data_IF_869553256177
#
_entry.id   IF_869553256177
#
_cell.length_a   1.000
_cell.length_b   1.000
_cell.length_c   1.000
_cell.angle_alpha   90.00
_cell.angle_beta   90.00
_cell.angle_gamma   90.00
#
_symmetry.space_group_name_H-M   'P 1'
#
loop_
_entity.id
_entity.type
_entity.pdbx_description
1 polymer ?
#
# COMPACT_ATOMS: atom_id res chain seq x y z
N UNK A 1 -30.36 -13.66 8.80
CA UNK A 1 -28.51 -12.99 7.87
C UNK A 1 -27.87 -12.46 9.59
N UNK A 2 -28.73 -11.92 10.03
CA UNK A 2 -27.69 -11.44 11.33
C UNK A 2 -27.08 -12.51 11.83
N UNK A 3 -27.15 -13.43 12.20
CA UNK A 3 -26.34 -14.72 12.75
C UNK A 3 -25.19 -15.49 11.67
N UNK A 4 -25.09 -14.83 10.77
CA UNK A 4 -24.07 -15.00 9.63
C UNK A 4 -23.00 -13.36 9.71
N UNK A 5 -23.21 -12.72 10.07
CA UNK A 5 -23.11 -11.51 10.13
C UNK A 5 -22.10 -11.24 11.08
N UNK A 6 -22.61 -11.73 11.93
CA UNK A 6 -22.10 -12.07 13.38
C UNK A 6 -21.01 -12.49 13.26
N UNK A 7 -20.42 -13.78 12.46
CA UNK A 7 -19.47 -14.15 12.49
C UNK A 7 -17.86 -13.34 11.95
N UNK A 8 -18.68 -12.08 11.56
CA UNK A 8 -17.35 -11.27 10.62
C UNK A 8 -17.03 -10.19 12.25
N UNK A 9 -17.75 -10.35 13.41
CA UNK A 9 -17.52 -9.17 13.91
C UNK A 9 -16.72 -8.88 14.37
N UNK A 10 -15.88 -9.82 14.93
CA UNK A 10 -14.72 -9.87 15.70
C UNK A 10 -13.36 -10.02 14.86
N UNK A 11 -13.63 -10.20 13.81
CA UNK A 11 -12.54 -9.95 12.89
C UNK A 11 -11.48 -9.25 12.93
N UNK A 12 -10.14 -9.71 12.63
CA UNK A 12 -9.20 -8.06 12.77
C UNK A 12 -9.34 -7.59 11.33
N UNK A 13 -9.76 -8.34 10.03
CA UNK A 13 -9.96 -7.83 8.61
C UNK A 13 -11.04 -6.62 8.85
N UNK A 14 -11.12 -5.63 8.08
CA UNK A 14 -11.83 -5.03 7.68
C UNK A 14 -13.08 -5.62 6.66
N UNK A 15 -14.44 -5.61 7.51
CA UNK A 15 -15.23 -6.36 6.59
C UNK A 15 -16.72 -5.38 6.64
N UNK A 16 -16.86 -5.68 5.26
CA UNK A 16 -18.54 -4.69 5.12
C UNK A 16 -19.29 -6.05 4.25
N UNK A 17 -20.57 -5.39 4.15
CA UNK A 17 -21.70 -5.84 3.04
C UNK A 17 -22.09 -4.61 2.39
N UNK A 18 -22.56 -4.32 0.99
CA UNK A 18 -23.36 -3.45 0.59
C UNK A 18 -24.27 -3.95 -0.01
N UNK A 19 -25.20 -3.47 -0.77
CA UNK A 19 -26.07 -3.85 -1.75
C UNK A 19 -25.58 -3.65 -3.25
N UNK A 20 -25.01 -4.65 -3.77
CA UNK A 20 -24.43 -4.36 -5.06
C UNK A 20 -25.00 -3.52 -5.86
N UNK A 21 -26.47 -3.49 -5.94
CA UNK A 21 -27.06 -2.46 -7.23
C UNK A 21 -26.75 -0.82 -6.98
N UNK A 22 -27.16 -0.66 -5.33
CA UNK A 22 -27.82 0.46 -4.83
C UNK A 22 -26.37 1.00 -4.24
N UNK A 23 -25.60 0.05 -3.65
CA UNK A 23 -24.30 0.67 -3.22
C UNK A 23 -24.68 0.89 -1.61
N UNK A 24 -26.17 0.75 -1.09
CA UNK A 24 -26.27 1.27 0.18
C UNK A 24 -25.64 0.00 1.17
N UNK A 25 -24.65 0.36 2.48
CA UNK A 25 -24.07 -0.54 3.11
C UNK A 25 -25.14 -0.94 4.33
N UNK A 26 -25.04 -2.45 4.49
CA UNK A 26 -25.57 -3.52 4.83
C UNK A 26 -25.28 -3.97 6.49
N UNK A 27 -24.18 -4.35 6.48
CA UNK A 27 -23.38 -4.17 7.50
C UNK A 27 -21.88 -3.79 7.83
N UNK A 28 -21.41 -3.80 8.27
CA UNK A 28 -19.52 -3.49 8.47
C UNK A 28 -19.21 -3.94 9.98
N UNK A 29 -18.17 -4.68 10.11
CA UNK A 29 -17.88 -5.40 11.41
C UNK A 29 -17.42 -4.36 12.30
N UNK A 30 -17.79 -4.57 13.65
CA UNK A 30 -16.70 -3.72 14.52
C UNK A 30 -14.96 -3.26 14.38
N UNK A 31 -14.47 -3.84 13.70
CA UNK A 31 -12.98 -2.81 13.04
C UNK A 31 -13.20 -1.88 12.14
N UNK A 32 -14.33 -2.39 11.06
CA UNK A 32 -14.74 -1.07 9.93
C UNK A 32 -14.87 0.07 10.36
N UNK A 33 -16.14 -0.59 11.40
CA UNK A 33 -16.90 0.81 12.08
C UNK A 33 -16.20 1.88 13.13
N UNK A 34 -15.33 1.13 13.88
CA UNK A 34 -14.17 1.83 15.15
C UNK A 34 -13.39 2.82 14.17
N UNK A 35 -13.36 2.33 12.60
CA UNK A 35 -11.63 2.75 11.61
C UNK A 35 -13.00 3.82 11.55
N UNK A 36 -14.17 3.79 10.95
CA UNK A 36 -14.95 5.10 10.00
C UNK A 36 -15.61 5.81 11.36
N UNK A 37 -15.55 5.87 12.71
CA UNK A 37 -16.37 6.44 13.38
C UNK A 37 -17.76 6.08 13.44
N UNK A 38 -18.16 5.09 13.53
CA UNK A 38 -19.50 4.44 12.81
C UNK A 38 -19.88 3.51 14.31
N UNK A 39 -20.67 4.18 15.13
CA UNK A 39 -20.73 4.14 16.64
C UNK A 39 -21.91 2.65 16.99
N UNK A 40 -22.81 2.71 15.84
CA UNK A 40 -23.95 1.34 15.76
C UNK A 40 -24.26 1.03 14.52
N UNK A 41 -24.92 -0.01 14.37
CA UNK A 41 -25.64 -0.67 12.56
C UNK A 41 -26.14 0.35 12.29
N UNK A 42 -27.33 0.96 13.13
CA UNK A 42 -28.38 2.21 12.76
C UNK A 42 -27.79 2.75 11.93
N UNK A 43 -26.34 3.41 12.51
CA UNK A 43 -25.80 4.28 11.39
C UNK A 43 -25.61 4.33 10.08
N UNK A 44 -25.89 3.14 9.57
CA UNK A 44 -25.01 2.45 8.43
C UNK A 44 -26.66 3.01 7.19
N UNK A 45 -28.05 2.89 7.81
CA UNK A 45 -29.18 2.75 7.38
C UNK A 45 -28.62 4.25 5.96
N UNK A 46 -29.21 3.82 4.96
CA UNK A 46 -29.24 4.74 3.77
C UNK A 46 -27.96 4.83 3.46
N UNK A 47 -26.79 4.76 4.10
CA UNK A 47 -25.23 5.48 3.75
C UNK A 47 -24.57 4.28 2.58
N UNK A 48 -24.44 4.94 1.69
CA UNK A 48 -23.16 4.35 0.41
C UNK A 48 -22.01 4.08 0.78
N UNK A 49 -21.76 3.24 0.29
CA UNK A 49 -20.25 2.39 -0.01
C UNK A 49 -19.22 3.93 -0.22
N UNK A 50 -19.09 3.67 -1.48
CA UNK A 50 -18.51 5.57 -1.88
C UNK A 50 -18.45 6.32 -0.91
N UNK A 51 -19.39 6.54 -0.56
CA UNK A 51 -19.35 8.02 0.55
C UNK A 51 -18.47 7.58 1.31
N UNK A 52 -19.06 6.93 2.44
CA UNK A 52 -18.53 6.69 3.43
C UNK A 52 -16.74 6.39 3.53
N UNK A 53 -16.52 5.34 2.90
CA UNK A 53 -15.36 4.59 2.44
C UNK A 53 -14.29 5.09 1.28
N UNK A 54 -14.67 5.75 0.60
CA UNK A 54 -13.98 6.57 -0.10
C UNK A 54 -14.33 8.29 -0.50
N UNK A 55 -15.37 8.62 0.28
CA UNK A 55 -15.36 10.20 0.72
C UNK A 55 -15.67 10.86 -0.71
N UNK A 56 -16.39 9.83 -1.43
CA UNK A 56 -16.84 10.64 -3.33
C UNK A 56 -18.77 10.56 -2.95
N UNK A 57 -18.78 11.40 -3.70
CA UNK A 57 -20.48 11.79 -4.11
C UNK A 57 -20.98 10.73 -5.34
N UNK A 58 -20.05 10.02 -6.01
CA UNK A 58 -20.49 8.91 -6.80
C UNK A 58 -19.67 7.82 -7.00
N UNK A 59 -19.92 6.80 -7.23
CA UNK A 59 -19.61 4.93 -7.45
C UNK A 59 -18.01 5.42 -7.79
N UNK A 60 -17.34 4.76 -7.19
CA UNK A 60 -16.55 5.11 -7.48
C UNK A 60 -15.64 4.46 -8.55
N UNK A 61 -14.55 4.60 -9.45
CA UNK A 61 -14.02 3.65 -10.36
C UNK A 61 -13.57 2.79 -10.69
N UNK A 62 -12.74 2.39 -9.52
CA UNK A 62 -12.81 1.24 -8.88
C UNK A 62 -14.03 -0.07 -8.53
N UNK A 63 -14.78 0.21 -9.00
CA UNK A 63 -15.70 -0.67 -8.43
C UNK A 63 -15.97 -1.68 -9.01
N UNK A 64 -16.16 -2.83 -8.55
CA UNK A 64 -15.93 -4.30 -9.37
C UNK A 64 -17.27 -4.68 -9.77
N UNK A 65 -18.36 -4.46 -9.22
CA UNK A 65 -19.28 -5.57 -9.16
C UNK A 65 -20.18 -6.16 -9.91
N UNK A 66 -20.14 -5.07 -10.59
CA UNK A 66 -20.44 -6.13 -12.18
C UNK A 66 -19.71 -7.15 -12.44
N UNK A 67 -18.42 -7.33 -12.06
CA UNK A 67 -17.15 -8.51 -12.13
C UNK A 67 -17.98 -9.41 -11.60
N UNK A 68 -18.10 -9.60 -10.55
CA UNK A 68 -18.27 -10.42 -9.60
C UNK A 68 -19.57 -11.19 -9.57
N UNK A 69 -18.51 -12.74 -9.10
CA UNK A 69 -19.92 -14.00 -9.49
C UNK A 69 -19.97 -14.56 -8.01
N UNK A 70 -21.43 -15.41 -7.74
CA UNK A 70 -21.64 -16.06 -6.62
C UNK A 70 -20.57 -17.30 -6.42
N UNK A 71 -19.55 -17.51 -5.42
CA UNK A 71 -19.31 -18.51 -5.23
C UNK A 71 -17.62 -18.03 -5.97
N UNK A 72 -17.12 -17.56 -5.99
CA UNK A 72 -16.06 -16.77 -6.55
C UNK A 72 -15.79 -15.51 -5.73
N UNK A 73 -14.48 -15.72 -5.72
CA UNK A 73 -13.70 -14.53 -5.17
C UNK A 73 -12.80 -13.75 -6.10
N UNK A 74 -12.73 -12.27 -5.81
CA UNK A 74 -11.77 -11.51 -6.60
C UNK A 74 -10.53 -11.28 -5.53
N UNK A 75 -9.62 -10.96 -5.73
CA UNK A 75 -8.47 -10.77 -5.17
C UNK A 75 -7.71 -9.85 -5.72
N UNK A 76 -7.41 -8.36 -5.04
CA UNK A 76 -6.81 -7.01 -5.80
C UNK A 76 -6.19 -6.54 -4.44
N UNK A 77 -5.26 -5.26 -5.02
CA UNK A 77 -4.50 -4.51 -4.11
C UNK A 77 -5.06 -3.61 -4.39
N UNK A 78 -5.48 -2.38 -3.09
CA UNK A 78 -5.76 -0.88 -3.33
C UNK A 78 -5.10 -0.21 -2.23
N UNK A 79 -4.79 1.26 -2.93
CA UNK A 79 -4.01 1.72 -1.86
C UNK A 79 -5.20 3.10 -1.49
N UNK A 80 -5.66 2.66 0.18
CA UNK A 80 -6.93 3.61 0.69
C UNK A 80 -6.48 4.84 1.05
N UNK A 81 -6.28 6.12 -0.21
CA UNK A 81 -5.92 7.50 0.50
C UNK A 81 -6.14 8.31 1.81
N UNK A 82 -7.45 8.09 1.79
CA UNK A 82 -8.39 8.69 2.52
C UNK A 82 -7.72 8.02 4.52
N UNK A 83 -7.44 6.56 3.90
CA UNK A 83 -6.79 5.95 5.89
C UNK A 83 -4.92 5.79 5.40
N UNK A 84 -4.89 6.20 4.49
CA UNK A 84 -3.39 5.76 4.37
C UNK A 84 -2.76 5.19 4.13
N UNK A 85 -3.50 3.35 3.70
CA UNK A 85 -3.29 1.88 4.59
C UNK A 85 -3.34 1.09 2.69
N UNK A 86 -2.03 0.51 2.81
CA UNK A 86 -2.67 -0.18 1.91
C UNK A 86 -3.24 -1.95 2.16
N UNK A 87 -4.27 -1.98 1.49
CA UNK A 87 -5.25 -3.43 1.69
C UNK A 87 -4.98 -4.45 0.44
N UNK A 88 -4.86 -5.64 1.20
CA UNK A 88 -5.35 -6.99 0.01
C UNK A 88 -6.59 -7.17 0.28
N UNK A 89 -7.63 -7.04 -1.10
CA UNK A 89 -9.12 -7.22 -0.74
C UNK A 89 -9.27 -8.35 -1.50
N UNK A 90 -10.75 -9.09 -0.59
CA UNK A 90 -11.04 -9.87 -1.67
C UNK A 90 -12.45 -10.02 -1.47
N UNK A 91 -13.34 -9.82 -2.50
CA UNK A 91 -14.58 -9.60 -3.28
C UNK A 91 -15.13 -10.95 -3.39
N UNK A 92 -16.37 -11.11 -3.12
CA UNK A 92 -17.80 -11.99 -3.67
C UNK A 92 -19.17 -11.12 -3.93
N UNK A 93 -19.65 -11.64 -4.81
CA UNK A 93 -21.10 -11.49 -4.47
C UNK A 93 -21.95 -12.87 -3.74
N UNK A 94 -22.91 -12.35 -3.06
CA UNK A 94 -24.53 -13.58 -2.71
C UNK A 94 -25.52 -12.84 -3.12
N UNK A 95 -26.60 -13.83 -3.57
CA UNK A 95 -27.82 -13.72 -3.73
C UNK A 95 -28.68 -14.12 -2.83
N UNK A 96 -29.29 -13.02 -2.10
CA UNK A 96 -30.39 -13.59 -0.86
C UNK A 96 -31.68 -12.81 -1.46
N UNK A 97 -32.55 -13.70 -1.65
CA UNK A 97 -34.05 -12.75 -2.02
C UNK A 97 -34.26 -12.23 -3.19
N UNK A 98 -33.58 -12.51 -4.09
CA UNK A 98 -33.48 -11.56 -5.49
C UNK A 98 -32.42 -10.34 -5.32
N UNK A 99 -32.21 -9.88 -3.81
CA UNK A 99 -30.73 -8.97 -4.17
C UNK A 99 -29.31 -10.10 -4.23
N UNK A 100 -28.94 -8.52 -4.71
CA UNK A 100 -27.17 -9.14 -4.82
C UNK A 100 -27.15 -7.93 -3.52
N UNK A 101 -25.71 -8.88 -2.94
CA UNK A 101 -24.76 -8.23 -1.77
C UNK A 101 -23.14 -8.28 -2.34
N UNK A 102 -22.61 -7.42 -2.30
CA UNK A 102 -21.29 -7.50 -2.33
C UNK A 102 -20.68 -7.67 -0.59
N UNK A 103 -19.83 -8.79 -0.55
CA UNK A 103 -19.09 -8.70 0.41
C UNK A 103 -17.48 -8.28 0.42
N UNK A 104 -17.01 -7.67 0.73
CA UNK A 104 -15.56 -7.33 1.16
C UNK A 104 -15.27 -7.89 2.14
N UNK A 105 -13.95 -8.30 1.99
CA UNK A 105 -12.88 -8.86 3.72
C UNK A 105 -11.60 -7.73 2.88
N UNK A 106 -11.23 -7.10 3.81
CA UNK A 106 -10.00 -6.04 3.01
C UNK A 106 -8.97 -6.33 4.89
N UNK A 107 -7.45 -7.07 4.05
CA UNK A 107 -6.46 -7.16 5.11
C UNK A 107 -5.66 -5.97 4.79
N UNK A 108 -5.09 -5.54 6.11
CA UNK A 108 -4.04 -4.10 6.12
C UNK A 108 -2.81 -4.86 5.75
N UNK A 109 -1.71 -4.63 5.01
CA UNK A 109 -0.96 -4.90 4.16
C UNK A 109 0.40 -3.11 4.50
N UNK A 110 0.25 -2.55 4.95
CA UNK A 110 0.41 -1.37 4.73
C UNK A 110 1.95 -2.16 5.56
N UNK A 111 2.26 -2.80 6.33
CA UNK A 111 4.03 -2.85 7.15
C UNK A 111 4.28 -3.85 5.90
N UNK A 112 3.44 -4.73 5.73
CA UNK A 112 4.79 -5.89 4.39
C UNK A 112 5.13 -4.99 3.08
N UNK A 113 3.94 -3.92 2.48
CA UNK A 113 4.31 -3.29 1.34
C UNK A 113 5.82 -1.96 2.35
N UNK A 114 5.47 -1.46 3.12
CA UNK A 114 6.42 -0.59 3.46
C UNK A 114 8.21 -1.95 3.94
N UNK A 115 8.12 -3.02 4.05
CA UNK A 115 9.16 -3.87 3.92
C UNK A 115 9.82 -4.21 3.01
N UNK A 116 8.74 -4.21 2.08
CA UNK A 116 9.21 -4.98 0.64
C UNK A 116 9.39 -3.44 -0.30
N UNK A 117 9.16 -2.31 -0.07
CA UNK A 117 9.89 -1.04 -0.32
C UNK A 117 11.33 -0.87 0.51
N UNK A 118 11.50 -1.30 1.21
CA UNK A 118 12.88 -1.22 2.21
C UNK A 118 14.34 -2.08 1.34
N UNK A 119 13.57 -3.21 1.31
CA UNK A 119 14.26 -4.00 0.67
C UNK A 119 14.43 -3.54 -0.19
N UNK A 120 13.36 -3.18 -1.34
CA UNK A 120 13.82 -3.20 -2.95
C UNK A 120 14.68 -1.89 -3.15
N UNK A 121 14.70 -1.16 -2.22
CA UNK A 121 15.74 0.30 -1.81
C UNK A 121 16.94 -0.42 -1.52
N UNK A 122 17.24 -1.09 -0.38
CA UNK A 122 18.63 -1.96 -0.13
C UNK A 122 19.09 -2.68 -1.77
N UNK A 123 18.85 -3.51 -2.40
CA UNK A 123 18.78 -4.36 -3.27
C UNK A 123 19.51 -3.23 -4.30
N UNK A 124 18.70 -2.13 -4.92
CA UNK A 124 18.81 -0.82 -5.66
C UNK A 124 20.26 -0.58 -5.50
N UNK A 125 20.54 0.13 -3.68
CA UNK A 125 22.00 0.40 -3.57
C UNK A 125 22.74 -0.12 -3.87
N UNK A 126 22.89 -1.74 -3.54
CA UNK A 126 23.63 -2.51 -3.56
C UNK A 126 24.04 -2.81 -5.18
N UNK A 127 23.65 -3.02 -5.94
CA UNK A 127 23.45 -2.85 -7.62
C UNK A 127 24.35 -1.49 -8.02
N UNK A 128 23.86 -0.30 -7.09
CA UNK A 128 24.56 0.78 -7.78
C UNK A 128 26.39 1.25 -7.23
N UNK A 129 25.88 0.41 -5.72
CA UNK A 129 27.63 0.06 -5.48
C UNK A 129 28.46 -0.43 -5.87
N UNK A 130 28.25 -1.74 -6.20
CA UNK A 130 28.47 -2.90 -6.87
C UNK A 130 28.84 -2.35 -8.60
N UNK A 131 28.43 -1.84 -8.78
CA UNK A 131 28.33 -1.59 -10.50
C UNK A 131 29.38 -0.32 -10.37
N UNK A 132 29.39 0.55 -9.54
CA UNK A 132 30.22 1.50 -9.28
C UNK A 132 31.50 1.28 -8.77
N UNK A 133 31.57 0.32 -7.71
CA UNK A 133 33.13 -0.86 -7.54
C UNK A 133 34.05 -0.94 -8.56
N UNK A 134 33.21 -2.00 -9.65
CA UNK A 134 33.32 -2.33 -10.72
C UNK A 134 33.93 -1.79 -12.18
N UNK A 135 33.16 -0.52 -12.24
CA UNK A 135 34.12 0.34 -12.94
C UNK A 135 35.34 1.12 -12.59
N UNK A 136 35.34 1.40 -11.23
CA UNK A 136 36.09 2.29 -10.56
C UNK A 136 37.90 1.05 -10.58
N UNK A 137 37.38 -0.34 -10.51
CA UNK A 137 38.41 -1.18 -10.46
C UNK A 137 39.38 -1.39 -11.82
N UNK A 138 38.60 -1.12 -12.72
CA UNK A 138 39.14 -0.98 -14.39
C UNK A 138 39.87 0.28 -14.52
N UNK A 139 40.14 0.74 -13.69
CA UNK A 139 41.20 1.77 -13.28
C UNK A 139 42.74 1.35 -12.63
N UNK A 140 43.76 2.35 -13.50
CA UNK A 140 45.04 1.78 -12.39
C UNK A 140 45.12 3.06 -11.68
N UNK A 141 44.72 4.51 -11.44
CA UNK A 141 44.57 5.18 -10.55
C UNK A 141 44.00 5.36 -9.43
N UNK A 142 44.30 5.64 -8.34
CA UNK A 142 42.92 5.62 -6.90
C UNK A 142 42.30 6.68 -7.47
N UNK A 143 42.84 8.21 -7.50
CA UNK A 143 42.14 9.29 -7.70
C UNK A 143 40.97 9.08 -9.15
N UNK A 144 41.07 8.57 -10.09
CA UNK A 144 40.31 7.86 -10.74
C UNK A 144 39.25 6.98 -10.86
N UNK A 145 39.83 6.27 -9.69
CA UNK A 145 38.48 5.53 -9.71
C UNK A 145 37.57 6.15 -8.13
N UNK A 146 38.10 7.08 -7.51
CA UNK A 146 37.36 7.71 -7.02
C UNK A 146 36.56 8.80 -7.42
N UNK A 147 36.88 9.52 -8.11
CA UNK A 147 35.96 10.38 -9.29
C UNK A 147 35.12 9.46 -10.18
N UNK A 148 35.15 8.56 -10.66
CA UNK A 148 34.37 7.17 -11.50
C UNK A 148 33.19 6.97 -10.48
N UNK A 149 33.30 6.70 -9.23
CA UNK A 149 32.38 6.32 -8.41
C UNK A 149 31.23 6.95 -7.86
N UNK A 150 31.67 8.26 -7.42
CA UNK A 150 31.05 9.62 -7.10
C UNK A 150 30.39 9.93 -8.29
N UNK A 151 30.58 9.95 -9.40
CA UNK A 151 29.98 10.58 -10.42
C UNK A 151 28.87 9.07 -11.01
N UNK A 152 29.04 7.77 -10.61
CA UNK A 152 28.25 7.13 -11.19
C UNK A 152 27.44 6.94 -10.15
N UNK A 153 27.62 7.07 -8.52
CA UNK A 153 26.51 7.19 -7.65
C UNK A 153 25.59 8.32 -7.46
N UNK A 154 26.55 9.49 -8.01
CA UNK A 154 25.63 10.79 -7.85
C UNK A 154 24.86 10.85 -9.32
N UNK A 155 25.41 10.13 -10.15
CA UNK A 155 23.94 10.18 -11.02
C UNK A 155 22.85 8.90 -10.64
N UNK A 156 23.56 7.60 -10.11
CA UNK A 156 22.68 6.74 -10.01
C UNK A 156 21.29 6.81 -8.86
N UNK A 157 21.75 7.42 -7.90
CA UNK A 157 20.87 8.43 -6.79
C UNK A 157 20.37 10.09 -7.15
N UNK A 158 20.27 10.40 -8.58
CA UNK A 158 19.95 11.72 -9.25
C UNK A 158 20.56 13.02 -7.84
N UNK A 159 21.44 12.59 -7.22
CA UNK A 159 22.13 13.44 -6.41
C UNK A 159 22.83 14.75 -6.97
N UNK A 160 22.34 16.06 -6.67
CA UNK A 160 23.18 17.07 -7.41
C UNK A 160 24.66 17.16 -6.96
N UNK A 161 24.94 16.48 -5.64
CA UNK A 161 26.69 16.30 -5.07
C UNK A 161 26.86 15.39 -4.83
N UNK A 162 27.98 14.78 -5.01
CA UNK A 162 28.46 13.95 -4.50
C UNK A 162 30.12 14.19 -3.74
N UNK A 163 30.29 13.94 -2.49
CA UNK A 163 31.55 14.17 -1.90
C UNK A 163 32.53 12.96 -1.15
N UNK A 164 33.70 12.83 -1.05
CA UNK A 164 34.08 12.19 -0.14
C UNK A 164 34.87 13.29 1.00
N UNK A 165 34.86 12.84 2.31
CA UNK A 165 35.62 13.43 3.58
C UNK A 165 36.38 12.49 3.98
N UNK A 166 37.65 12.53 3.94
CA UNK A 166 39.17 12.24 4.46
C UNK A 166 39.58 12.77 5.67
N UNK A 167 39.39 12.20 6.54
CA UNK A 167 39.57 12.17 8.04
C UNK A 167 40.95 12.69 8.67
N UNK A 168 41.39 13.77 8.83
CA UNK A 168 42.74 14.17 8.85
C UNK A 168 43.83 13.70 10.34
N UNK A 169 44.52 13.47 10.88
CA UNK A 169 45.25 13.48 11.89
C UNK A 169 45.12 14.65 13.07
N UNK A 170 44.22 15.49 12.49
CA UNK A 170 43.86 16.59 13.54
C UNK A 170 42.46 16.79 14.23
N UNK A 171 41.50 15.71 13.04
CA UNK A 171 40.32 15.61 13.27
C UNK A 171 39.32 16.66 13.08
N UNK A 172 40.13 17.31 11.67
CA UNK A 172 39.20 18.09 10.75
C UNK A 172 38.62 16.70 9.59
N UNK A 173 37.86 17.19 8.97
CA UNK A 173 37.28 16.55 7.55
C UNK A 173 37.92 17.20 6.45
N UNK A 174 38.23 17.05 5.76
CA UNK A 174 38.32 18.03 4.66
C UNK A 174 38.16 17.10 3.10
N UNK A 175 37.14 17.95 2.44
CA UNK A 175 36.59 17.84 1.03
C UNK A 175 37.59 17.48 0.11
N UNK A 176 38.06 16.32 -0.44
CA UNK A 176 39.58 15.80 -1.13
C UNK A 176 38.70 15.74 -2.72
N UNK A 177 37.60 15.58 -2.22
CA UNK A 177 36.43 14.73 -4.01
C UNK A 177 35.56 15.71 -4.11
#
# INVERSE_FOLDING_TARGET
MERIWNFFENMNEYVYVADADTHELVYMNKKMRDTYGIHSKEELAGKKCYELLQNSSLPCTICNNDELQEGQFKEWRYFNPLLNKYFKIKDTVVEDNGRRYRIEIALNISSQEHQKNVVRRYEKLEKIVNEGLRLALGTSSADKSLDIILEYIGKALDGERTYIFEHNENGCDDNTY
#
